data_IF_154221565197
#
_entry.id   IF_154221565197
#
_cell.length_a   1.000
_cell.length_b   1.000
_cell.length_c   1.000
_cell.angle_alpha   90.00
_cell.angle_beta   90.00
_cell.angle_gamma   90.00
#
_symmetry.space_group_name_H-M   'P 1'
#
loop_
_entity.id
_entity.type
_entity.pdbx_description
1 polymer ?
#
# COMPACT_ATOMS: atom_id res chain seq x y z
N UNK A 1 -25.29 -0.33 -8.08
CA UNK A 1 -24.74 -0.62 -8.97
C UNK A 1 -23.47 -1.86 -9.35
N UNK A 2 -23.56 -2.65 -10.12
CA UNK A 2 -22.27 -3.41 -10.35
C UNK A 2 -21.50 -2.71 -10.68
N UNK A 3 -19.97 -2.52 -9.85
CA UNK A 3 -18.52 -1.84 -10.20
C UNK A 3 -18.03 -2.61 -11.42
N UNK A 4 -18.04 -1.50 -12.79
CA UNK A 4 -17.71 -1.81 -13.73
C UNK A 4 -16.35 -2.28 -13.73
N UNK A 5 -15.21 -2.05 -12.80
CA UNK A 5 -13.82 -3.16 -12.55
C UNK A 5 -14.40 -4.41 -12.12
N UNK A 6 -15.21 -4.60 -11.73
CA UNK A 6 -15.99 -6.32 -11.20
C UNK A 6 -16.61 -6.93 -11.81
N UNK A 7 -16.97 -6.37 -13.15
CA UNK A 7 -17.78 -6.57 -14.19
C UNK A 7 -16.54 -7.17 -15.72
N UNK A 8 -15.66 -6.38 -15.61
CA UNK A 8 -14.48 -6.37 -16.53
C UNK A 8 -13.77 -7.35 -15.96
N UNK A 9 -13.35 -7.75 -14.54
CA UNK A 9 -12.72 -8.81 -14.37
C UNK A 9 -13.18 -10.20 -14.48
N UNK A 10 -14.83 -10.02 -13.88
CA UNK A 10 -15.19 -11.04 -14.43
C UNK A 10 -15.23 -11.71 -15.54
N UNK A 11 -15.30 -10.92 -17.13
CA UNK A 11 -15.51 -11.37 -18.08
C UNK A 11 -14.01 -12.03 -18.88
N UNK A 12 -12.96 -11.19 -17.95
CA UNK A 12 -11.66 -11.39 -18.43
C UNK A 12 -11.59 -12.59 -17.63
N UNK A 13 -11.62 -13.53 -16.21
CA UNK A 13 -11.78 -14.45 -15.85
C UNK A 13 -12.43 -15.58 -16.70
N UNK A 14 -13.34 -15.30 -17.08
CA UNK A 14 -13.79 -16.33 -18.09
C UNK A 14 -13.30 -16.64 -19.72
N UNK A 15 -12.98 -15.70 -20.48
CA UNK A 15 -11.99 -15.93 -21.37
C UNK A 15 -10.78 -16.19 -21.18
N UNK A 16 -10.38 -16.18 -20.12
CA UNK A 16 -8.83 -16.91 -19.83
C UNK A 16 -9.10 -17.63 -18.63
N UNK A 17 -9.96 -18.62 -18.95
CA UNK A 17 -9.93 -19.98 -18.07
C UNK A 17 -8.86 -20.73 -18.19
N UNK A 18 -8.38 -20.32 -19.48
CA UNK A 18 -7.15 -21.43 -20.01
C UNK A 18 -5.98 -20.98 -19.63
N UNK A 19 -5.75 -19.83 -18.94
CA UNK A 19 -4.61 -19.24 -18.99
C UNK A 19 -4.31 -19.31 -17.41
N UNK A 20 -3.66 -20.00 -16.43
CA UNK A 20 -3.27 -20.54 -15.10
C UNK A 20 -2.49 -19.22 -14.81
N UNK A 21 -1.28 -18.64 -15.57
CA UNK A 21 -0.54 -17.46 -15.01
C UNK A 21 -1.72 -16.41 -14.68
N UNK A 22 -2.46 -15.69 -15.70
CA UNK A 22 -4.08 -14.91 -16.12
C UNK A 22 -4.57 -15.10 -14.69
N UNK A 23 -5.29 -16.34 -14.13
CA UNK A 23 -6.28 -16.50 -13.42
C UNK A 23 -5.95 -15.96 -12.08
N UNK A 24 -4.52 -16.64 -12.04
CA UNK A 24 -3.86 -16.07 -10.51
C UNK A 24 -4.17 -14.81 -10.28
N UNK A 25 -3.25 -13.67 -11.07
CA UNK A 25 -3.45 -12.78 -11.35
C UNK A 25 -4.70 -11.95 -10.93
N UNK A 26 -5.84 -12.06 -11.72
CA UNK A 26 -7.28 -12.03 -11.80
C UNK A 26 -8.06 -12.35 -10.41
N UNK A 27 -7.58 -13.78 -10.21
CA UNK A 27 -8.35 -14.44 -8.18
C UNK A 27 -7.41 -13.11 -7.56
N UNK A 28 -6.07 -13.04 -7.52
CA UNK A 28 -5.57 -12.27 -5.87
C UNK A 28 -6.49 -10.58 -6.12
N UNK A 29 -6.34 -9.97 -7.55
CA UNK A 29 -7.09 -8.68 -7.46
C UNK A 29 -8.94 -8.64 -6.76
N UNK A 30 -9.25 -9.59 -7.52
CA UNK A 30 -10.92 -10.31 -6.68
C UNK A 30 -10.57 -10.35 -5.30
N UNK A 31 -9.90 -10.97 -4.92
CA UNK A 31 -10.00 -11.44 -3.09
C UNK A 31 -9.07 -9.70 -2.69
N UNK A 32 -8.56 -9.26 -3.33
CA UNK A 32 -8.22 -8.32 -2.61
C UNK A 32 -9.62 -6.82 -2.67
N UNK A 33 -10.19 -6.80 -3.99
CA UNK A 33 -11.33 -5.60 -3.66
C UNK A 33 -12.45 -6.45 -2.94
N UNK A 34 -12.87 -7.88 -2.45
CA UNK A 34 -13.73 -8.12 -2.00
C UNK A 34 -13.15 -7.71 -0.22
N UNK A 35 -12.11 -7.82 0.14
CA UNK A 35 -11.47 -7.86 1.64
C UNK A 35 -11.50 -6.04 1.66
N UNK A 36 -11.32 -4.82 1.18
CA UNK A 36 -11.41 -3.75 0.89
C UNK A 36 -12.86 -3.48 1.00
N UNK A 37 -13.60 -4.09 0.09
CA UNK A 37 -14.97 -3.90 0.30
C UNK A 37 -15.61 -4.25 1.43
N UNK A 38 -14.84 -5.29 2.08
CA UNK A 38 -15.69 -5.42 3.51
C UNK A 38 -14.84 -5.05 4.92
N UNK A 39 -14.43 -4.12 4.30
CA UNK A 39 -13.55 -3.23 5.54
C UNK A 39 -12.45 -4.10 6.21
N UNK A 40 -11.50 -4.70 5.35
CA UNK A 40 -10.91 -5.63 5.55
C UNK A 40 -9.42 -5.41 5.08
N UNK A 41 -8.10 -5.49 5.62
CA UNK A 41 -6.73 -5.39 4.96
C UNK A 41 -6.94 -6.87 3.87
N UNK A 42 -6.35 -6.39 2.47
CA UNK A 42 -6.12 -7.35 1.82
C UNK A 42 -4.97 -8.40 2.20
N UNK A 43 -5.33 -9.62 2.56
CA UNK A 43 -4.42 -10.83 3.15
C UNK A 43 -2.92 -10.83 2.86
N UNK A 44 -2.58 -10.68 1.32
CA UNK A 44 -1.50 -10.72 1.02
C UNK A 44 -0.85 -9.87 0.04
N UNK A 45 -0.07 -9.67 -0.03
CA UNK A 45 0.55 -8.87 -1.42
C UNK A 45 0.57 -9.38 -2.65
N UNK A 46 0.13 -8.76 -3.80
CA UNK A 46 0.32 -9.40 -4.96
C UNK A 46 0.92 -10.28 -5.67
N UNK A 47 0.77 -11.14 -6.63
CA UNK A 47 1.80 -11.20 -7.76
C UNK A 47 2.02 -10.09 -8.48
N UNK A 48 2.89 -10.13 -9.31
CA UNK A 48 3.56 -8.97 -10.53
C UNK A 48 2.20 -9.17 -11.44
N UNK A 49 1.66 -8.03 -11.86
CA UNK A 49 0.31 -7.65 -12.08
C UNK A 49 0.60 -7.06 -13.79
N UNK A 50 0.06 -7.95 -14.74
CA UNK A 50 0.30 -7.37 -16.39
C UNK A 50 0.35 -8.74 -17.06
N UNK A 51 0.37 -9.04 -18.32
CA UNK A 51 0.85 -9.38 -19.67
C UNK A 51 2.01 -9.57 -19.70
N UNK A 52 3.25 -9.82 -19.64
CA UNK A 52 4.33 -10.34 -19.73
C UNK A 52 4.61 -11.28 -20.91
N UNK A 53 6.07 -11.52 -21.37
CA UNK A 53 6.49 -12.66 -22.55
C UNK A 53 6.74 -13.94 -21.56
N UNK A 54 6.80 -13.74 -20.28
CA UNK A 54 6.61 -14.78 -19.02
C UNK A 54 5.70 -15.78 -18.76
N UNK A 55 4.69 -14.54 -18.79
CA UNK A 55 2.75 -14.63 -18.09
C UNK A 55 2.13 -15.72 -19.40
N UNK A 56 3.03 -15.58 -20.92
CA UNK A 56 1.90 -16.37 -21.75
C UNK A 56 2.86 -17.42 -22.48
N UNK A 57 3.36 -18.26 -20.82
CA UNK A 57 4.85 -19.06 -21.65
C UNK A 57 3.88 -20.78 -22.14
N UNK A 58 3.05 -21.13 -21.35
CA UNK A 58 2.56 -22.08 -21.69
C UNK A 58 1.83 -22.86 -22.45
N UNK A 59 0.27 -22.60 -22.55
CA UNK A 59 -0.57 -23.11 -23.20
C UNK A 59 -1.21 -21.97 -24.38
N UNK A 60 -0.68 -20.28 -24.27
CA UNK A 60 -0.71 -20.21 -25.34
C UNK A 60 0.09 -20.53 -26.27
N UNK A 61 1.53 -20.32 -26.23
CA UNK A 61 2.83 -20.82 -27.03
C UNK A 61 2.45 -22.09 -27.91
N UNK A 62 1.74 -23.11 -27.30
CA UNK A 62 1.10 -24.39 -27.84
C UNK A 62 -0.02 -24.57 -28.83
N UNK A 63 -0.93 -23.21 -28.92
CA UNK A 63 -1.98 -22.96 -29.53
C UNK A 63 -1.22 -22.65 -30.88
N UNK A 64 -2.09 -22.91 -32.21
CA UNK A 64 -2.06 -22.63 -33.13
C UNK A 64 -3.24 -21.82 -33.70
N UNK A 65 -2.73 -20.56 -33.59
CA UNK A 65 -3.89 -19.08 -34.28
C UNK A 65 -3.61 -18.77 -35.72
N UNK A 66 -5.28 -18.95 -36.36
CA UNK A 66 -5.11 -18.67 -37.85
C UNK A 66 -5.06 -16.59 -37.11
N UNK A 67 -4.83 -16.00 -38.17
CA UNK A 67 -4.70 -14.55 -38.28
C UNK A 67 -5.65 -13.79 -37.71
N UNK A 68 -7.28 -14.33 -38.05
CA UNK A 68 -8.26 -13.97 -37.71
C UNK A 68 -8.40 -14.14 -35.84
N UNK A 69 -8.30 -15.41 -35.34
CA UNK A 69 -8.18 -15.68 -33.87
C UNK A 69 -6.83 -14.76 -33.44
N UNK A 70 -5.70 -14.60 -33.97
CA UNK A 70 -4.71 -13.95 -33.23
C UNK A 70 -5.56 -12.69 -33.07
N UNK A 71 -5.83 -12.00 -34.01
CA UNK A 71 -6.30 -10.57 -33.99
C UNK A 71 -7.42 -9.83 -33.05
N UNK A 72 -7.92 -11.32 -33.19
CA UNK A 72 -9.03 -10.98 -32.07
C UNK A 72 -8.40 -10.98 -30.32
N UNK A 73 -7.38 -12.30 -30.05
CA UNK A 73 -7.10 -12.73 -29.13
C UNK A 73 -6.36 -11.55 -28.67
N UNK A 74 -5.46 -11.09 -29.35
CA UNK A 74 -4.52 -9.57 -29.35
C UNK A 74 -5.62 -8.36 -28.39
N UNK A 75 -6.56 -8.42 -28.76
CA UNK A 75 -7.89 -7.30 -28.16
C UNK A 75 -7.64 -7.52 -26.54
N UNK A 76 -8.12 -9.05 -26.60
CA UNK A 76 -8.32 -9.82 -25.17
C UNK A 76 -7.35 -9.21 -23.91
N UNK A 77 -5.84 -9.68 -25.09
CA UNK A 77 -4.88 -9.44 -23.80
C UNK A 77 -4.25 -8.40 -23.55
N UNK A 78 -4.48 -6.81 -25.09
CA UNK A 78 -4.77 -5.88 -24.53
C UNK A 78 -5.67 -5.50 -23.14
N UNK A 79 -6.57 -5.75 -23.54
CA UNK A 79 -7.21 -4.80 -22.31
C UNK A 79 -7.06 -5.87 -20.82
N UNK A 80 -6.76 -7.09 -21.16
CA UNK A 80 -6.46 -8.05 -19.60
C UNK A 80 -5.40 -7.17 -18.87
N UNK A 81 -4.27 -7.24 -19.90
CA UNK A 81 -2.83 -6.27 -19.42
C UNK A 81 -3.22 -4.10 -18.62
N UNK A 82 -4.33 -4.28 -20.03
CA UNK A 82 -4.70 -2.96 -19.09
C UNK A 82 -5.29 -2.87 -17.75
N UNK A 83 -6.12 -4.12 -17.41
CA UNK A 83 -7.55 -3.99 -16.62
C UNK A 83 -5.92 -4.71 -15.28
N UNK A 84 -5.47 -5.77 -15.45
CA UNK A 84 -4.08 -5.93 -14.18
C UNK A 84 -3.35 -4.69 -14.15
N UNK A 85 -2.56 -4.08 -15.17
CA UNK A 85 -1.57 -2.62 -14.91
C UNK A 85 -1.90 -1.54 -13.79
N UNK A 86 -3.55 -1.75 -14.21
CA UNK A 86 -4.42 -0.14 -13.79
C UNK A 86 -5.17 -0.74 -12.22
N UNK A 87 -4.82 -2.08 -11.61
CA UNK A 87 -4.92 -2.03 -10.36
C UNK A 87 -4.91 -0.92 -9.15
N UNK A 88 -3.90 -0.64 -9.37
CA UNK A 88 -3.23 0.32 -8.41
C UNK A 88 -4.20 1.44 -8.23
N UNK A 89 -4.49 1.91 -9.74
CA UNK A 89 -5.18 3.48 -9.94
C UNK A 89 -6.54 3.14 -9.37
N UNK A 90 -7.41 2.07 -9.95
CA UNK A 90 -8.35 1.55 -9.18
C UNK A 90 -8.42 1.35 -7.66
N UNK A 91 -7.46 0.87 -6.82
CA UNK A 91 -7.54 0.65 -5.13
C UNK A 91 -7.44 2.55 -4.70
N UNK A 92 -6.26 3.38 -5.22
CA UNK A 92 -6.04 4.85 -4.70
C UNK A 92 -7.58 5.56 -5.08
N UNK A 93 -8.28 5.57 -6.34
CA UNK A 93 -9.51 5.83 -6.26
C UNK A 93 -10.91 5.52 -5.94
N UNK A 94 -10.73 4.58 -5.47
CA UNK A 94 -12.09 4.16 -4.79
C UNK A 94 -11.98 3.42 -3.43
N UNK A 95 -10.46 3.48 -2.56
CA UNK A 95 -10.66 3.19 -1.47
C UNK A 95 -9.32 4.26 -0.54
N UNK A 96 -8.93 5.36 -1.62
CA UNK A 96 -8.29 6.28 -0.96
C UNK A 96 -6.54 5.38 -0.21
N UNK A 97 -6.14 3.93 -0.90
CA UNK A 97 -4.94 3.85 -0.33
C UNK A 97 -3.51 3.83 -1.39
N UNK A 98 -2.90 4.45 -0.61
CA UNK A 98 -1.59 5.09 -1.41
C UNK A 98 -0.62 3.61 -1.19
N UNK A 99 -0.35 3.48 0.02
CA UNK A 99 0.47 2.29 0.43
C UNK A 99 -0.22 1.02 -0.26
N UNK A 100 0.06 -0.17 -0.85
CA UNK A 100 -0.79 -1.57 -0.43
C UNK A 100 -0.47 -1.95 0.94
N UNK A 101 -0.96 -2.03 2.00
CA UNK A 101 -0.62 -2.22 3.41
C UNK A 101 -1.69 -4.05 2.87
N UNK A 102 -1.34 -5.02 3.72
CA UNK A 102 -1.33 -6.01 3.69
C UNK A 102 -1.97 -7.01 5.57
N UNK A 103 -2.55 -7.82 5.33
CA UNK A 103 -2.53 -8.58 6.66
C UNK A 103 -1.26 -9.07 7.04
N UNK A 104 -0.66 -9.99 6.24
CA UNK A 104 0.37 -10.51 6.56
C UNK A 104 1.73 -9.62 6.63
N UNK A 105 1.83 -8.12 6.26
CA UNK A 105 2.84 -7.17 6.56
C UNK A 105 2.61 -7.01 8.09
N UNK A 106 1.54 -6.81 8.14
CA UNK A 106 0.88 -6.26 9.53
C UNK A 106 1.32 -6.78 10.66
N UNK A 107 1.03 -7.91 10.76
CA UNK A 107 1.12 -9.68 11.71
C UNK A 107 2.52 -9.44 11.49
N UNK A 108 3.34 -9.75 10.66
CA UNK A 108 5.18 -9.60 10.60
C UNK A 108 5.69 -8.43 11.64
N UNK A 109 4.72 -7.01 11.21
CA UNK A 109 5.67 -6.11 11.86
C UNK A 109 4.93 -6.02 13.26
N UNK A 110 4.31 -6.17 14.00
CA UNK A 110 3.69 -6.71 15.38
C UNK A 110 4.74 -7.76 15.80
N UNK A 111 5.05 -8.76 15.50
CA UNK A 111 5.37 -9.85 15.52
C UNK A 111 7.28 -9.41 15.90
N UNK A 112 7.99 -8.53 14.82
CA UNK A 112 9.47 -7.82 14.62
C UNK A 112 9.64 -7.14 15.75
N UNK A 113 8.01 -6.48 16.22
CA UNK A 113 8.45 -4.77 17.04
C UNK A 113 7.39 -4.89 18.15
N UNK A 114 6.93 -6.48 18.88
CA UNK A 114 6.27 -6.19 19.91
C UNK A 114 5.99 -4.96 20.75
N UNK A 115 5.22 -4.91 21.25
CA UNK A 115 4.38 -4.23 22.25
C UNK A 115 4.46 -2.30 22.65
N UNK A 116 4.46 -2.28 21.79
CA UNK A 116 4.24 -0.84 21.36
C UNK A 116 2.95 0.06 21.40
N UNK A 117 2.94 1.46 22.00
CA UNK A 117 2.22 2.22 21.70
C UNK A 117 2.60 3.01 20.32
N UNK A 118 1.59 3.35 19.20
CA UNK A 118 2.07 3.38 18.27
C UNK A 118 1.46 5.07 17.84
N UNK A 119 2.31 5.77 17.19
CA UNK A 119 1.24 6.84 16.44
C UNK A 119 1.64 6.80 14.83
N UNK A 120 0.65 6.75 14.52
CA UNK A 120 0.54 6.98 13.00
C UNK A 120 0.14 8.47 12.47
N UNK A 121 1.28 8.68 11.99
CA UNK A 121 0.69 10.04 11.36
C UNK A 121 0.56 9.97 9.44
N UNK A 122 -0.30 11.31 9.63
CA UNK A 122 -0.54 11.14 7.75
C UNK A 122 -1.87 9.95 7.61
N UNK A 123 -2.01 9.33 8.38
CA UNK A 123 -3.05 8.01 8.35
C UNK A 123 -3.65 7.96 6.99
N UNK A 124 -4.05 8.77 6.29
CA UNK A 124 -5.11 8.57 5.41
C UNK A 124 -6.32 8.12 5.75
N UNK A 125 -7.00 7.07 5.49
CA UNK A 125 -7.67 6.02 5.61
C UNK A 125 -7.64 5.32 6.90
N UNK A 126 -6.76 4.83 7.24
CA UNK A 126 -5.74 4.78 8.53
C UNK A 126 -5.60 3.34 8.07
N UNK A 127 -5.47 2.40 7.67
CA UNK A 127 -4.65 1.05 6.75
C UNK A 127 -3.71 0.66 7.84
N UNK A 128 -2.93 1.12 7.88
CA UNK A 128 -1.62 0.63 9.07
C UNK A 128 -2.68 0.89 10.13
N UNK A 129 -3.00 1.63 10.86
CA UNK A 129 -3.53 1.93 12.02
C UNK A 129 -4.43 0.62 12.35
N UNK A 130 -5.38 0.34 11.58
CA UNK A 130 -6.23 -1.09 11.25
C UNK A 130 -5.77 -2.24 11.29
N UNK A 131 -4.74 -2.71 10.34
CA UNK A 131 -3.82 -3.77 10.73
C UNK A 131 -2.91 -3.61 11.91
N UNK A 132 -2.38 -2.87 12.28
CA UNK A 132 -2.11 -2.64 13.83
C UNK A 132 -2.92 -2.99 15.36
N UNK A 133 -3.77 -2.04 15.10
CA UNK A 133 -5.24 -2.59 16.03
C UNK A 133 -5.96 -4.02 15.84
N UNK A 134 -5.70 -4.38 14.43
CA UNK A 134 -6.37 -6.42 14.60
C UNK A 134 -5.40 -6.98 14.96
N UNK A 135 -4.24 -6.95 15.16
CA UNK A 135 -3.19 -7.06 16.11
C UNK A 135 -3.00 -7.18 17.68
N UNK A 136 -4.07 -6.33 18.17
CA UNK A 136 -4.27 -6.13 19.43
C UNK A 136 -3.15 -4.43 19.59
N UNK A 137 -2.13 -4.08 19.20
CA UNK A 137 -2.07 -3.19 19.34
C UNK A 137 -2.78 -1.85 19.73
N UNK A 138 -1.52 -0.81 20.48
CA UNK A 138 -2.62 0.51 20.71
C UNK A 138 -1.60 1.49 19.96
N UNK A 139 -3.06 2.30 19.17
CA UNK A 139 -2.61 3.10 17.93
C UNK A 139 -3.45 4.55 18.25
N UNK A 140 -2.87 5.53 17.73
CA UNK A 140 -3.16 6.72 17.71
C UNK A 140 -2.76 7.18 16.39
N UNK A 141 -3.79 7.20 15.08
CA UNK A 141 -4.04 7.54 14.03
C UNK A 141 -4.18 9.57 13.71
N UNK A 142 -3.46 9.83 13.11
CA UNK A 142 -4.12 10.89 12.90
C UNK A 142 -3.41 11.67 11.37
N UNK A 143 -3.99 11.83 10.61
CA UNK A 143 -4.24 13.02 9.11
C UNK A 143 -4.75 14.48 9.61
N UNK A 144 -4.52 15.25 8.42
CA UNK A 144 -5.09 16.50 8.21
C UNK A 144 -6.47 16.72 7.93
N UNK A 145 -6.72 15.51 7.04
CA UNK A 145 -7.73 15.20 6.24
C UNK A 145 -7.67 16.10 5.01
N UNK A 146 -6.98 16.61 4.68
CA UNK A 146 -6.57 17.82 3.78
C UNK A 146 -7.14 17.39 2.42
N UNK A 147 -7.22 15.93 1.95
CA UNK A 147 -7.31 15.71 0.70
C UNK A 147 -8.70 14.98 0.39
N UNK A 148 -9.20 14.87 1.64
CA UNK A 148 -10.84 14.58 1.58
C UNK A 148 -11.82 15.60 0.87
N UNK A 149 -11.00 16.51 -0.29
CA UNK A 149 -12.21 17.71 -0.87
C UNK A 149 -11.44 16.96 -2.31
N UNK A 150 -10.40 15.83 -2.13
CA UNK A 150 -9.66 16.08 -3.67
C UNK A 150 -9.93 14.58 -3.78
N UNK A 151 -10.24 13.09 -2.83
CA UNK A 151 -10.06 11.75 -3.37
C UNK A 151 -10.82 11.34 -2.24
N UNK A 152 -10.60 9.62 -2.34
CA UNK A 152 -11.42 9.03 -1.36
C UNK A 152 -10.57 8.74 -0.03
N UNK A 153 -9.38 9.60 0.00
CA UNK A 153 -8.11 9.63 1.53
C UNK A 153 -9.43 10.80 2.24
N UNK A 154 -9.52 10.06 3.20
CA UNK A 154 -10.33 10.62 4.62
C UNK A 154 -11.61 10.61 4.35
N UNK A 155 -12.35 10.07 3.30
CA UNK A 155 -13.63 9.81 3.21
C UNK A 155 -14.25 8.09 3.80
N UNK A 156 -13.84 7.26 3.48
CA UNK A 156 -13.46 6.20 3.89
C UNK A 156 -12.76 5.24 5.05
N UNK A 157 -12.72 5.84 6.21
CA UNK A 157 -11.73 5.72 7.63
C UNK A 157 -12.11 4.15 7.76
N UNK A 158 -10.76 3.56 7.69
CA UNK A 158 -10.90 1.70 7.66
C UNK A 158 -10.84 2.10 9.70
N UNK A 159 -10.64 2.57 10.15
CA UNK A 159 -10.56 2.83 11.63
C UNK A 159 -10.41 4.50 11.98
N UNK A 160 -10.63 4.76 13.61
CA UNK A 160 -10.72 5.97 14.21
C UNK A 160 -9.26 6.80 13.83
N UNK A 161 -9.52 7.74 13.02
CA UNK A 161 -8.64 8.75 12.81
C UNK A 161 -8.74 10.32 13.11
N UNK A 162 -8.13 10.79 14.34
CA UNK A 162 -7.95 11.98 14.77
C UNK A 162 -7.43 13.12 13.39
N UNK A 163 -8.50 14.46 13.43
CA UNK A 163 -8.10 15.42 12.29
C UNK A 163 -7.20 15.86 13.29
N UNK A 164 -5.54 16.06 12.86
CA UNK A 164 -4.84 16.49 13.61
C UNK A 164 -3.96 16.69 12.40
N UNK A 165 -2.92 17.83 12.27
CA UNK A 165 -1.96 17.73 11.08
C UNK A 165 -0.31 16.90 11.96
N UNK A 166 0.77 16.70 11.20
CA UNK A 166 1.55 15.38 12.06
C UNK A 166 2.64 16.29 12.96
N UNK A 167 2.78 17.51 12.86
CA UNK A 167 3.74 18.26 13.71
C UNK A 167 2.91 18.40 15.04
N UNK A 168 1.69 18.65 15.27
CA UNK A 168 0.63 19.39 16.17
C UNK A 168 0.60 17.25 16.84
N UNK A 169 0.48 16.46 15.81
CA UNK A 169 0.54 15.08 16.88
C UNK A 169 1.53 15.03 17.33
N UNK A 170 2.87 14.82 16.68
CA UNK A 170 3.84 14.54 17.26
C UNK A 170 3.88 15.33 18.52
N UNK A 171 3.71 16.93 18.85
CA UNK A 171 3.73 17.33 20.28
C UNK A 171 2.74 16.58 21.40
N UNK A 172 1.60 16.55 20.68
CA UNK A 172 0.19 15.41 21.30
C UNK A 172 0.40 14.47 22.17
N UNK A 173 1.35 13.46 20.89
CA UNK A 173 1.10 12.14 21.40
C UNK A 173 2.42 11.17 21.58
N UNK A 174 3.70 11.64 20.96
CA UNK A 174 4.99 11.34 20.83
C UNK A 174 5.22 11.43 21.76
N UNK A 175 5.37 12.00 23.21
CA UNK A 175 5.31 11.48 24.40
C UNK A 175 5.19 10.17 25.18
N UNK A 176 3.73 9.77 24.24
CA UNK A 176 3.67 8.72 24.78
C UNK A 176 3.71 7.19 23.97
N UNK A 177 4.26 7.45 22.99
CA UNK A 177 4.33 6.54 21.71
C UNK A 177 5.64 6.21 22.14
N UNK A 178 5.78 4.77 22.29
CA UNK A 178 7.37 3.73 21.79
C UNK A 178 7.72 3.79 19.94
N UNK A 179 6.85 4.02 19.38
CA UNK A 179 6.80 4.09 17.36
C UNK A 179 5.76 5.10 17.07
N UNK A 180 6.32 5.71 16.29
CA UNK A 180 6.13 6.43 15.29
C UNK A 180 5.99 6.07 13.81
N UNK A 181 5.14 6.24 13.34
CA UNK A 181 4.90 5.46 11.63
C UNK A 181 4.63 6.88 10.97
N UNK A 182 5.42 7.43 10.10
CA UNK A 182 5.03 8.26 8.91
C UNK A 182 4.41 7.39 7.53
N UNK A 183 3.46 7.48 7.51
CA UNK A 183 2.18 6.75 6.27
C UNK A 183 2.20 8.06 5.34
N UNK A 184 3.38 7.58 4.57
CA UNK A 184 3.66 7.81 2.99
C UNK A 184 3.19 9.65 2.90
N UNK A 185 4.13 10.37 3.18
CA UNK A 185 4.19 11.79 3.12
C UNK A 185 4.08 12.28 1.62
N UNK A 186 3.05 13.33 0.82
CA UNK A 186 3.37 13.37 -0.14
C UNK A 186 5.04 14.00 -0.69
N UNK A 187 5.13 13.69 -2.11
CA UNK A 187 6.29 14.18 -2.64
C UNK A 187 6.21 15.53 -2.74
N UNK A 188 7.53 16.31 -2.29
CA UNK A 188 7.71 17.67 -2.22
C UNK A 188 6.87 18.26 -0.96
N UNK A 189 6.25 17.74 -0.56
CA UNK A 189 6.04 18.49 0.67
C UNK A 189 7.09 18.77 1.79
N UNK A 190 7.17 20.39 2.27
CA UNK A 190 8.45 19.96 2.95
C UNK A 190 8.19 19.62 4.85
N UNK A 191 6.43 19.14 4.76
CA UNK A 191 6.24 18.79 6.39
C UNK A 191 7.07 17.94 6.86
N UNK A 192 7.53 17.04 6.00
CA UNK A 192 7.97 16.06 6.36
C UNK A 192 9.45 16.34 7.39
N UNK A 193 10.01 17.44 6.58
CA UNK A 193 11.24 17.89 6.97
C UNK A 193 10.99 18.12 8.73
N UNK A 194 9.74 18.97 9.06
CA UNK A 194 9.40 19.53 10.27
C UNK A 194 8.73 18.47 11.35
N UNK A 195 8.09 17.40 10.63
CA UNK A 195 7.81 16.03 11.27
C UNK A 195 9.45 15.46 11.82
N UNK A 196 10.26 15.13 11.29
CA UNK A 196 11.70 14.62 11.27
C UNK A 196 11.86 15.60 12.36
N UNK A 197 12.21 16.89 12.39
CA UNK A 197 12.66 17.69 13.28
C UNK A 197 12.12 17.75 14.85
N UNK A 198 10.82 17.33 14.37
CA UNK A 198 9.77 17.73 16.18
C UNK A 198 10.20 15.77 16.46
N UNK A 199 9.82 15.15 15.76
CA UNK A 199 10.19 13.82 16.47
C UNK A 199 12.06 13.82 16.89
N UNK A 200 12.55 14.66 16.45
CA UNK A 200 14.09 14.33 17.82
C UNK A 200 14.32 15.42 18.07
N UNK A 201 13.21 16.19 18.44
CA UNK A 201 13.17 17.39 19.93
C UNK A 201 11.77 16.22 20.76
N UNK A 202 11.89 15.21 20.70
CA UNK A 202 11.66 14.77 21.77
C UNK A 202 11.78 14.07 22.87
N UNK A 203 11.42 14.61 24.02
CA UNK A 203 12.38 14.13 25.50
C UNK A 203 12.74 12.67 25.62
N UNK A 204 12.11 12.23 24.70
CA UNK A 204 12.50 10.28 24.94
C UNK A 204 12.51 9.99 23.53
N UNK A 205 13.37 9.35 23.14
CA UNK A 205 13.85 8.74 21.77
C UNK A 205 12.67 7.86 21.77
N UNK A 206 12.31 7.49 20.49
CA UNK A 206 10.94 7.03 19.81
C UNK A 206 11.52 5.82 18.59
N UNK A 207 11.46 4.70 18.39
CA UNK A 207 11.31 4.23 16.66
C UNK A 207 10.51 4.81 16.44
N UNK A 208 11.54 5.49 15.46
CA UNK A 208 10.98 6.33 13.82
C UNK A 208 10.95 5.09 12.58
N UNK A 209 9.21 5.20 12.19
CA UNK A 209 9.35 4.08 10.94
C UNK A 209 8.73 5.23 9.69
N UNK A 210 9.34 4.82 8.50
CA UNK A 210 8.16 5.58 7.43
C UNK A 210 8.16 4.69 6.43
N UNK A 211 6.65 4.79 5.99
CA UNK A 211 6.84 3.69 4.88
C UNK A 211 7.03 4.99 3.33
N UNK A 212 7.39 4.36 2.49
CA UNK A 212 7.31 5.15 1.18
C UNK A 212 8.84 4.77 0.17
N UNK A 213 8.93 5.38 -1.02
CA UNK A 213 10.22 5.39 -1.68
C UNK A 213 10.88 6.24 -1.91
N UNK A 214 12.08 5.73 -1.20
CA UNK A 214 12.95 6.67 -0.95
C UNK A 214 13.47 7.28 -2.27
N UNK A 215 13.53 8.84 -2.74
CA UNK A 215 14.46 9.34 -3.63
C UNK A 215 13.51 9.29 -4.74
N UNK A 216 11.51 9.11 -4.37
CA UNK A 216 11.26 8.62 -5.86
C UNK A 216 9.78 9.05 -5.32
N UNK A 217 8.68 8.75 -5.72
CA UNK A 217 7.20 8.87 -4.97
C UNK A 217 6.76 9.73 -3.81
N UNK A 218 7.55 9.39 -2.99
CA UNK A 218 7.47 10.20 -1.17
C UNK A 218 8.41 10.83 -1.06
N UNK A 219 8.27 11.85 0.16
CA UNK A 219 8.67 12.55 0.58
C UNK A 219 9.58 13.42 0.37
N UNK A 220 10.00 14.39 0.51
CA UNK A 220 10.57 15.81 -0.14
C UNK A 220 12.21 15.22 0.14
N UNK A 221 13.10 15.00 -1.18
CA UNK A 221 14.71 15.22 -1.05
C UNK A 221 15.70 15.24 0.32
N UNK A 222 14.78 16.78 0.54
CA UNK A 222 15.36 17.42 1.92
C UNK A 222 15.04 16.09 3.26
N UNK A 223 14.45 15.87 3.22
CA UNK A 223 13.67 14.55 4.49
C UNK A 223 14.79 13.58 4.06
N UNK A 224 14.75 12.68 2.79
CA UNK A 224 15.67 12.28 2.79
C UNK A 224 16.83 12.13 2.85
N UNK A 225 17.86 13.14 2.59
CA UNK A 225 18.92 13.94 3.34
C UNK A 225 19.45 13.67 4.42
N UNK A 226 18.66 14.13 5.41
CA UNK A 226 18.64 14.06 6.96
C UNK A 226 17.79 12.65 7.69
N UNK A 227 17.01 12.18 6.88
CA UNK A 227 16.90 10.88 8.05
C UNK A 227 17.99 9.77 7.21
N UNK A 228 18.58 9.69 8.99
CA UNK A 228 19.04 8.47 9.10
C UNK A 228 19.42 7.20 8.70
N UNK A 229 18.79 5.86 8.64
CA UNK A 229 18.24 5.02 8.28
C UNK A 229 18.94 3.89 9.04
N UNK A 230 18.32 3.33 10.20
CA UNK A 230 19.09 2.00 10.70
C UNK A 230 18.67 0.54 10.38
N UNK A 231 19.73 0.30 10.03
CA UNK A 231 19.46 -1.68 9.32
C UNK A 231 19.67 -2.55 10.66
N UNK A 232 18.97 -3.13 10.15
CA UNK A 232 18.35 -4.39 11.16
C UNK A 232 17.87 -5.84 10.46
N UNK A 233 18.41 -7.01 10.87
CA UNK A 233 17.80 -8.24 10.24
C UNK A 233 16.43 -8.30 10.22
N UNK A 234 15.76 -7.68 11.78
CA UNK A 234 14.11 -7.20 11.55
C UNK A 234 13.61 -6.70 10.32
N UNK A 235 14.29 -5.63 10.38
CA UNK A 235 13.66 -4.33 9.40
C UNK A 235 13.72 -4.93 7.82
N UNK A 236 14.73 -5.87 7.42
CA UNK A 236 14.63 -6.91 6.27
C UNK A 236 14.41 -7.73 6.04
N UNK A 237 13.91 -8.15 6.90
CA UNK A 237 12.10 -9.37 7.13
C UNK A 237 11.19 -9.04 7.19
N UNK A 238 11.05 -7.97 7.65
CA UNK A 238 9.82 -7.16 7.57
C UNK A 238 9.37 -6.66 6.07
N UNK A 239 10.67 -5.92 5.10
CA UNK A 239 10.41 -5.82 4.03
C UNK A 239 10.24 -6.86 3.18
N UNK A 240 10.61 -8.21 3.24
CA UNK A 240 10.24 -9.23 2.79
C UNK A 240 8.34 -9.74 2.50
N UNK A 241 8.23 -9.10 3.41
CA UNK A 241 6.47 -9.11 3.61
C UNK A 241 6.11 -8.25 3.06
N UNK A 242 6.91 -6.90 2.58
CA UNK A 242 5.95 -5.76 2.15
C UNK A 242 7.00 -5.88 0.55
N UNK A 243 6.31 -6.69 -0.84
CA UNK A 243 6.98 -6.54 -1.71
C UNK A 243 6.54 -5.33 -3.01
N UNK A 244 7.52 -4.65 -3.55
CA UNK A 244 6.95 -3.89 -4.02
C UNK A 244 5.58 -4.12 -5.00
N UNK A 245 4.55 -2.82 -5.21
CA UNK A 245 3.27 -2.56 -5.69
C UNK A 245 3.12 -2.18 -6.93
N UNK A 246 3.09 -2.62 -8.22
CA UNK A 246 3.24 -1.90 -9.43
C UNK A 246 4.46 -1.11 -9.82
N UNK A 247 4.07 0.12 -9.96
CA UNK A 247 5.41 1.25 -10.23
C UNK A 247 5.84 1.37 -8.72
N UNK A 248 5.42 1.90 -8.26
CA UNK A 248 5.92 2.12 -6.69
C UNK A 248 7.00 0.83 -5.99
N UNK A 249 7.64 1.53 -5.40
CA UNK A 249 8.96 0.80 -4.90
C UNK A 249 8.89 1.40 -3.50
N UNK A 250 7.63 1.33 -3.12
CA UNK A 250 7.40 1.18 -1.61
C UNK A 250 8.41 0.27 -0.74
N UNK A 251 8.38 0.78 0.21
CA UNK A 251 9.75 0.33 1.40
C UNK A 251 9.54 0.45 3.05
N UNK A 252 9.13 0.36 3.82
CA UNK A 252 9.38 0.25 5.74
C UNK A 252 10.70 0.87 5.69
N UNK A 253 11.09 1.72 5.76
CA UNK A 253 12.40 2.31 6.87
C UNK A 253 12.33 2.63 8.60
N UNK A 254 13.32 2.21 8.99
CA UNK A 254 13.57 2.66 10.52
C UNK A 254 14.61 3.36 10.64
N UNK A 255 14.35 4.75 11.09
CA UNK A 255 14.97 6.08 10.93
C UNK A 255 15.49 6.77 12.50
N UNK A 256 16.55 7.60 12.42
CA UNK A 256 16.58 7.82 13.36
C UNK A 256 17.24 9.31 13.63
#
# INVERSE_FOLDING_TARGET
>A
MADAYLMRLKKMRQHFDWEPAVQRQLAAIKASVLQLQGHELPAFGLPELGIGPDVLITDFARRTWTDAEWAAEQHWLSDCDHLLRNYRQYVEVHFGMWAYITQDVMQNWVHLFPHQHWLELMSGNGYISRGLRDQGQQVVATDSLAWTSENETGRQLETKVLPLDAVTAVQCYGPWADAIVLSWSPDGDPVDQQILAAIRSLPQPVQFFCIGEKNGATNSAGFWQQAHEQHSPRLTLLNHHYPHFDLMRDQIYWLA
#
